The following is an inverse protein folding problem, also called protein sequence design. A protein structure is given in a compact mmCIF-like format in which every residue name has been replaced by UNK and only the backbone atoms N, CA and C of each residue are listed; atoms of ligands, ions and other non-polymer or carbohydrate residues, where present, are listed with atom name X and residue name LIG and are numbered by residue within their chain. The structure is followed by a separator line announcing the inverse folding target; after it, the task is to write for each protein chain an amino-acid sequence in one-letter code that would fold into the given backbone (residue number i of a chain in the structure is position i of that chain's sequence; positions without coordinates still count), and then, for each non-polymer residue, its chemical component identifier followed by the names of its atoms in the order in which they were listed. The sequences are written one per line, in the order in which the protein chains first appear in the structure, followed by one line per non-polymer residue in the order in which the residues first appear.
data_IF_606488646376
#
_entry.id   IF_606488646376
#
_cell.length_a   1.000
_cell.length_b   1.000
_cell.length_c   1.000
_cell.angle_alpha   90.00
_cell.angle_beta   90.00
_cell.angle_gamma   90.00
#
_symmetry.space_group_name_H-M   'P 1'
#
loop_
_entity.id
_entity.type
_entity.pdbx_description
1 polymer ?
#
# COMPACT_ATOMS: atom_id res chain seq x y z
N UNK A 1 5.54 -11.31 2.78
CA UNK A 1 5.64 -11.92 4.25
C UNK A 1 5.50 -10.05 4.53
N UNK A 2 4.82 -9.97 5.68
CA UNK A 2 5.01 -8.30 6.40
C UNK A 2 5.56 -8.60 7.24
N UNK A 3 7.29 -8.12 7.56
CA UNK A 3 8.09 -7.84 8.85
C UNK A 3 7.67 -6.66 9.81
N UNK A 4 7.87 -6.56 10.67
CA UNK A 4 7.70 -5.26 11.69
C UNK A 4 9.65 -4.58 11.62
N UNK A 5 9.88 -3.70 11.27
CA UNK A 5 10.80 -3.49 11.33
C UNK A 5 11.44 -1.96 12.71
N UNK A 6 10.16 -1.82 12.87
CA UNK A 6 10.05 -1.40 14.22
C UNK A 6 8.98 -0.84 14.91
N UNK A 7 8.86 -0.41 15.98
CA UNK A 7 7.55 -0.80 16.90
C UNK A 7 6.38 0.44 16.13
N UNK A 8 5.48 -0.32 15.68
CA UNK A 8 4.32 0.35 14.46
C UNK A 8 4.71 0.71 12.83
N UNK A 9 5.78 0.30 12.43
CA UNK A 9 6.26 0.18 11.23
C UNK A 9 6.34 -1.22 10.34
N UNK A 10 5.19 -1.34 9.54
CA UNK A 10 4.79 -2.64 9.06
C UNK A 10 5.93 -2.54 6.99
N UNK A 11 6.52 -3.83 6.36
CA UNK A 11 7.03 -3.13 5.10
C UNK A 11 6.74 -4.15 4.22
N UNK A 12 6.44 -3.71 2.94
CA UNK A 12 6.60 -4.38 1.85
C UNK A 12 7.63 -4.52 0.76
N UNK A 13 8.31 -5.32 -0.05
CA UNK A 13 9.39 -5.14 -0.93
C UNK A 13 8.96 -5.18 -2.24
N UNK A 14 7.75 -6.09 -2.77
CA UNK A 14 7.69 -6.15 -3.49
C UNK A 14 6.47 -5.38 -4.57
N UNK A 15 7.02 -4.01 -4.24
CA UNK A 15 5.93 -3.34 -5.07
C UNK A 15 7.17 -2.43 -6.37
N UNK A 16 6.71 -2.38 -6.73
CA UNK A 16 7.13 -1.50 -8.18
C UNK A 16 6.21 -0.50 -8.68
N UNK A 17 6.76 1.45 -8.29
CA UNK A 17 5.69 2.19 -8.07
C UNK A 17 5.85 3.21 -9.14
N UNK A 18 7.40 3.34 -9.58
CA UNK A 18 8.07 3.89 -10.80
C UNK A 18 8.70 3.16 -11.61
N UNK A 19 9.12 2.49 -11.19
CA UNK A 19 10.43 1.91 -12.14
C UNK A 19 10.71 0.34 -11.88
N UNK A 20 11.01 -0.35 -12.58
CA UNK A 20 11.35 -2.13 -12.77
C UNK A 20 11.90 -2.21 -11.08
N UNK A 21 12.39 -1.88 -10.22
CA UNK A 21 13.20 -1.69 -8.89
C UNK A 21 11.74 -1.78 -7.84
N UNK A 22 12.22 -2.77 -7.18
CA UNK A 22 11.11 -3.29 -5.59
C UNK A 22 11.51 -1.61 -5.00
N UNK A 23 10.25 -0.92 -4.55
CA UNK A 23 10.14 0.22 -3.24
C UNK A 23 9.34 -0.24 -2.14
N UNK A 24 9.45 0.34 -1.15
CA UNK A 24 8.99 0.24 -0.05
C UNK A 24 8.08 1.12 0.61
N UNK A 25 6.75 0.67 0.79
CA UNK A 25 5.58 0.71 1.41
C UNK A 25 6.43 0.71 3.27
N UNK A 26 5.29 1.93 3.80
CA UNK A 26 5.81 2.05 5.69
C UNK A 26 4.35 3.26 5.70
N UNK A 27 4.15 2.19 6.85
CA UNK A 27 3.02 2.76 7.36
C UNK A 27 2.88 3.14 9.20
N UNK A 28 2.92 4.19 9.80
CA UNK A 28 2.55 4.73 11.28
C UNK A 28 1.59 4.16 11.69
N UNK A 29 1.38 3.10 12.53
CA UNK A 29 0.34 2.47 12.89
C UNK A 29 0.03 3.73 14.50
N UNK A 30 0.42 4.25 14.82
CA UNK A 30 0.18 5.22 15.60
C UNK A 30 -0.98 6.78 15.03
N UNK A 31 -0.23 7.02 14.06
CA UNK A 31 -0.75 8.52 12.83
C UNK A 31 -1.60 7.36 11.93
N UNK A 32 -1.24 6.51 11.34
CA UNK A 32 -1.86 6.58 10.09
C UNK A 32 -0.95 6.40 9.12
N UNK A 33 0.03 7.38 8.77
CA UNK A 33 0.59 7.99 7.88
C UNK A 33 1.00 6.67 7.06
N UNK A 34 1.47 6.78 5.80
CA UNK A 34 1.60 6.47 5.03
C UNK A 34 2.89 6.64 4.25
N UNK A 35 4.13 6.11 4.12
CA UNK A 35 5.09 6.67 3.42
C UNK A 35 5.88 5.87 2.45
N UNK A 36 6.38 6.16 1.37
CA UNK A 36 6.67 5.52 0.35
C UNK A 36 7.96 5.78 0.21
N UNK A 37 9.29 4.66 0.40
CA UNK A 37 10.89 4.66 -0.21
C UNK A 37 10.85 4.32 -1.53
N UNK A 38 10.82 4.83 -2.78
CA UNK A 38 11.58 4.50 -3.87
C UNK A 38 12.96 4.38 -3.83
N UNK A 39 13.07 3.00 -4.37
CA UNK A 39 14.53 2.30 -4.28
C UNK A 39 15.24 1.79 -5.50
N UNK A 40 16.42 1.86 -5.12
CA UNK A 40 17.41 1.60 -6.30
C UNK A 40 18.35 1.09 -6.22
N UNK A 41 18.32 -0.73 -6.59
CA UNK A 41 19.35 -1.50 -5.72
C UNK A 41 19.14 -1.58 -4.06
N UNK A 42 20.07 -1.38 -3.17
CA UNK A 42 20.43 -1.33 -2.15
C UNK A 42 19.96 -0.15 -1.73
N UNK A 43 19.70 0.99 -2.09
CA UNK A 43 19.79 2.10 -1.54
C UNK A 43 18.39 3.28 -1.85
N UNK A 44 17.51 4.17 -1.09
CA UNK A 44 17.13 4.68 -0.89
C UNK A 44 17.05 5.65 -2.32
N UNK A 45 16.55 6.04 -2.84
CA UNK A 45 17.08 6.87 -4.30
C UNK A 45 15.69 7.98 -3.74
N UNK A 46 14.29 7.76 -3.19
CA UNK A 46 13.89 8.99 -2.32
C UNK A 46 12.72 8.24 -1.88
N UNK A 47 11.99 9.60 -0.40
CA UNK A 47 10.74 8.98 0.44
C UNK A 47 10.24 10.50 0.58
N UNK A 48 8.54 9.43 0.68
CA UNK A 48 7.68 10.73 0.63
C UNK A 48 6.85 10.32 1.45
N UNK A 49 5.68 11.22 2.26
CA UNK A 49 4.35 11.05 2.67
C UNK A 49 3.49 10.53 1.54
N UNK A 50 2.76 9.78 1.53
CA UNK A 50 1.24 9.32 0.67
C UNK A 50 -0.02 9.80 1.00
N UNK A 51 -0.03 8.80 1.99
CA UNK A 51 -1.85 9.51 2.98
C UNK A 51 -0.96 9.55 4.13
N UNK A 52 -2.02 10.83 5.04
CA UNK A 52 -1.96 11.65 6.59
C UNK A 52 -3.12 10.77 6.52
N UNK A 53 -2.81 10.03 8.24
CA UNK A 53 -4.22 9.83 8.99
C UNK A 53 -4.62 8.45 8.53
N UNK A 54 -3.88 7.06 8.04
CA UNK A 54 -5.45 6.33 7.04
C UNK A 54 -5.93 5.77 8.32
N UNK A 55 -6.98 5.62 8.60
CA UNK A 55 -7.53 4.71 9.93
C UNK A 55 -7.20 3.29 9.88
N UNK A 56 -6.81 3.42 11.35
CA UNK A 56 -6.62 2.00 12.20
C UNK A 56 -7.33 0.92 11.34
N UNK A 57 -8.60 0.80 11.38
CA UNK A 57 -9.07 -0.08 10.67
C UNK A 57 -8.44 -0.51 9.31
N UNK A 58 -8.39 0.48 8.67
CA UNK A 58 -7.92 0.02 7.27
C UNK A 58 -6.60 -0.86 6.95
N UNK A 59 -6.46 -2.10 6.41
CA UNK A 59 -5.29 -2.78 6.17
C UNK A 59 -4.87 -2.69 4.73
N UNK A 60 -3.23 -3.14 4.43
CA UNK A 60 -3.46 -3.20 2.99
C UNK A 60 -3.70 -5.16 2.55
N UNK A 61 -4.43 -4.99 1.94
CA UNK A 61 -4.92 -6.16 1.48
C UNK A 61 -3.62 -7.24 0.65
N UNK A 62 -3.68 -6.40 -0.66
CA UNK A 62 -2.84 -6.58 -1.63
C UNK A 62 -2.24 -5.83 -3.06
N UNK A 63 -1.61 -5.70 -3.45
CA UNK A 63 -0.72 -4.72 -3.96
C UNK A 63 -0.51 -5.90 -5.68
N UNK A 64 -0.62 -4.89 -6.95
CA UNK A 64 -0.67 -5.46 -7.96
C UNK A 64 -0.50 -4.26 -9.06
N UNK A 65 -0.40 -4.74 -10.25
CA UNK A 65 -0.58 -3.93 -11.23
C UNK A 65 -1.82 -4.00 -11.56
N UNK A 66 -3.33 -3.66 -11.47
CA UNK A 66 -4.53 -3.23 -11.43
C UNK A 66 -4.92 -2.99 -12.87
N UNK A 67 -4.34 -1.45 -13.60
CA UNK A 67 -4.79 -0.91 -14.76
C UNK A 67 -3.58 -0.81 -15.62
N UNK A 68 -2.78 -2.06 -15.24
CA UNK A 68 -1.86 -2.17 -16.95
C UNK A 68 -0.75 -1.26 -17.07
N UNK A 69 -0.30 -0.25 -16.30
CA UNK A 69 0.01 0.84 -16.47
C UNK A 69 1.47 0.23 -16.12
N UNK A 70 2.56 -0.80 -15.36
CA UNK A 70 3.58 -1.17 -15.32
C UNK A 70 3.48 -0.89 -13.83
N UNK A 71 3.12 -0.10 -13.45
CA UNK A 71 3.21 0.17 -11.81
C UNK A 71 2.59 0.06 -10.57
N UNK A 72 2.98 -0.75 -9.22
CA UNK A 72 2.00 -1.68 -8.70
C UNK A 72 0.86 -0.54 -7.85
N UNK A 73 0.04 -0.79 -8.03
CA UNK A 73 -1.42 -0.27 -7.17
C UNK A 73 -1.78 -1.23 -5.87
N UNK A 74 -2.32 -0.41 -5.28
CA UNK A 74 -2.77 -1.43 -4.17
C UNK A 74 -3.98 -1.14 -4.01
N UNK A 75 -4.63 -2.56 -2.99
CA UNK A 75 -5.73 -2.69 -2.09
C UNK A 75 -5.99 -2.43 -0.83
N UNK A 76 -6.92 -1.83 -0.17
CA UNK A 76 -6.86 -1.68 1.19
C UNK A 76 -8.67 -1.87 1.77
N UNK A 77 -8.34 -3.06 2.61
CA UNK A 77 -10.11 -3.55 3.29
C UNK A 77 -10.00 -2.96 4.71
N UNK A 78 -11.27 -1.96 4.55
CA UNK A 78 -11.83 -1.39 6.03
C UNK A 78 -11.86 -2.95 7.18
N UNK A 79 -11.64 -3.76 8.02
CA UNK A 79 -11.64 -4.45 8.64
C UNK A 79 -12.56 -4.60 9.54
N UNK A 80 -13.60 -3.51 9.44
CA UNK A 80 -14.66 -3.39 10.95
C UNK A 80 -16.10 -3.76 9.46
N UNK A 81 -15.68 -2.83 8.11
CA UNK A 81 -16.84 -3.10 7.07
C UNK A 81 -16.91 -4.44 5.92
N UNK A 82 -15.40 -4.43 6.10
CA UNK A 82 -15.41 -5.72 4.84
C UNK A 82 -15.15 -5.11 3.64
N UNK A 83 -15.11 -3.26 2.76
CA UNK A 83 -15.00 -2.58 2.35
C UNK A 83 -13.33 -2.53 1.83
N UNK A 84 -14.18 -2.96 0.43
CA UNK A 84 -12.15 -3.01 -0.07
C UNK A 84 -11.95 -1.85 -1.00
N UNK A 85 -11.32 -0.86 -0.70
CA UNK A 85 -10.96 0.74 -1.85
C UNK A 85 -9.37 0.06 -2.36
N UNK A 86 -9.21 0.54 -3.67
CA UNK A 86 -8.14 0.95 -4.98
C UNK A 86 -7.53 1.79 -5.01
N UNK A 87 -5.98 1.75 -4.51
CA UNK A 87 -5.31 3.28 -4.89
C UNK A 87 -4.58 3.23 -6.38
N UNK A 88 -4.72 3.66 -7.49
CA UNK A 88 -3.78 3.86 -8.24
C UNK A 88 -2.69 4.71 -8.22
N UNK A 89 -1.80 3.98 -8.57
CA UNK A 89 -0.21 4.54 -8.28
C UNK A 89 0.52 4.94 -9.40
N UNK A 90 1.03 6.77 -8.87
CA UNK A 90 2.05 6.89 -10.05
C UNK A 90 3.41 7.09 -8.89
N UNK A 91 4.28 6.59 -8.64
CA UNK A 91 5.61 6.52 -7.78
C UNK A 91 4.90 6.77 -6.43
N UNK A 92 5.15 8.03 -5.90
CA UNK A 92 4.59 8.17 -4.33
C UNK A 92 3.17 8.75 -4.32
N UNK A 93 2.47 9.20 -5.47
CA UNK A 93 1.03 9.82 -5.75
C UNK A 93 0.32 8.83 -5.80
N UNK A 94 -1.26 9.10 -5.37
CA UNK A 94 -2.71 8.48 -5.61
C UNK A 94 -2.85 8.94 -6.77
N UNK A 95 -2.75 8.29 -8.19
CA UNK A 95 -3.48 8.51 -9.38
C UNK A 95 -5.08 8.73 -9.33
N UNK A 96 -5.94 8.04 -8.73
CA UNK A 96 -6.98 7.23 -8.62
C UNK A 96 -7.25 6.15 -7.77
N UNK A 97 -8.36 5.86 -8.05
CA UNK A 97 -8.88 5.07 -6.61
C UNK A 97 -10.56 5.44 -6.76
N UNK A 98 -10.94 3.89 -5.84
CA UNK A 98 -12.72 3.85 -5.87
C UNK A 98 -12.66 2.58 -4.74
N UNK A 99 -14.00 2.37 -4.45
CA UNK A 99 -14.38 0.87 -4.14
C UNK A 99 -14.57 0.47 -4.90
N UNK A 100 -13.75 -0.88 -4.92
CA UNK A 100 -13.65 -2.35 -5.68
C UNK A 100 -15.11 -3.19 -4.94
N UNK A 101 -15.28 -3.65 -3.91
CA UNK A 101 -16.46 -4.27 -3.43
C UNK A 101 -17.04 -3.35 -1.72
N UNK A 102 -18.05 -3.93 -1.76
CA UNK A 102 -18.26 -3.17 0.04
C UNK A 102 -18.62 -4.84 0.37
N UNK A 103 -18.53 -4.51 1.81
CA UNK A 103 -18.68 -5.82 2.68
C UNK A 103 -17.97 -7.20 2.44
N UNK A 104 -16.90 -7.01 1.77
CA UNK A 104 -16.52 -8.35 1.66
C UNK A 104 -15.67 -9.04 2.99
N UNK A 105 -16.14 -9.98 3.24
CA UNK A 105 -16.10 -11.11 4.31
C UNK A 105 -14.74 -10.92 4.68
N UNK A 106 -14.12 -11.12 5.73
CA UNK A 106 -12.92 -11.48 6.34
C UNK A 106 -12.49 -13.16 5.76
N UNK A 107 -13.15 -13.65 5.78
CA UNK A 107 -12.95 -15.41 5.43
C UNK A 107 -12.20 -14.79 3.40
N UNK A 108 -12.27 -14.16 2.89
CA UNK A 108 -11.40 -14.01 1.62
C UNK A 108 -10.31 -13.34 1.71
N UNK A 109 -9.92 -13.39 0.95
CA UNK A 109 -7.90 -13.08 1.02
C UNK A 109 -8.10 -13.01 -0.57
N UNK A 110 -6.65 -12.14 -0.67
CA UNK A 110 -6.10 -12.24 -2.34
C UNK A 110 -4.94 -13.50 -2.01
N UNK A 111 -4.56 -14.33 -3.42
CA UNK A 111 -3.85 -16.00 -3.09
C UNK A 111 -2.21 -15.00 -3.08
#
# INVERSE_FOLDING_TARGET
MLQRIKKGWFFRSDLCLKQATSDILWRNVNTGDVYIWLMNGLGRTIGGFVYYGCPSNRQLLATGDYNSNGKTDMLWQDTSTGDVYMWLMDGMKITGGGFVVLGLSGNWQPK
#
